data_IF_328451737304
#
_entry.id   IF_328451737304
#
_cell.length_a   1.000
_cell.length_b   1.000
_cell.length_c   1.000
_cell.angle_alpha   90.00
_cell.angle_beta   90.00
_cell.angle_gamma   90.00
#
_symmetry.space_group_name_H-M   'P 1'
#
loop_
_entity.id
_entity.type
_entity.pdbx_description
1 polymer ?
#
# COMPACT_ATOMS: atom_id res chain seq x y z
N UNK A 1 5.30 7.37 20.58
CA UNK A 1 4.83 8.45 19.42
C UNK A 1 4.08 7.85 18.31
N UNK A 2 3.12 8.10 18.20
CA UNK A 2 2.70 7.60 16.89
C UNK A 2 3.09 8.67 16.55
N UNK A 3 3.59 8.69 15.02
CA UNK A 3 4.02 9.62 14.19
C UNK A 3 2.94 10.48 14.15
N UNK A 4 2.80 11.79 13.85
CA UNK A 4 2.25 12.77 13.03
C UNK A 4 1.97 12.49 11.72
N UNK A 5 0.66 11.76 11.33
CA UNK A 5 0.38 11.72 10.12
C UNK A 5 0.84 13.20 9.14
N UNK A 6 1.43 13.28 8.55
CA UNK A 6 1.55 13.69 7.07
C UNK A 6 0.37 14.97 6.71
N UNK A 7 -0.16 16.18 6.51
CA UNK A 7 -1.71 16.57 6.28
C UNK A 7 -1.58 16.27 4.68
N UNK A 8 -2.89 16.48 4.01
CA UNK A 8 -3.15 16.24 2.98
C UNK A 8 -2.54 16.91 2.13
N UNK A 9 -2.35 18.32 2.38
CA UNK A 9 -1.57 19.44 1.44
C UNK A 9 -0.53 19.16 1.35
N UNK A 10 0.51 18.42 2.38
CA UNK A 10 1.96 17.82 2.26
C UNK A 10 2.10 16.40 1.86
N UNK A 11 1.51 15.96 1.51
CA UNK A 11 1.22 14.69 0.40
C UNK A 11 2.10 14.91 -1.36
N UNK A 12 2.76 13.92 -1.61
CA UNK A 12 3.72 14.19 -2.71
C UNK A 12 2.87 14.24 -4.02
N UNK A 13 2.51 14.44 -4.60
CA UNK A 13 1.75 14.90 -5.72
C UNK A 13 2.36 15.00 -6.64
N UNK A 14 2.55 14.29 -7.73
CA UNK A 14 3.40 14.48 -8.95
C UNK A 14 4.65 13.80 -8.75
N UNK A 15 5.29 13.00 -7.89
CA UNK A 15 6.04 12.18 -7.78
C UNK A 15 6.09 11.20 -8.99
N UNK A 16 7.21 11.02 -9.04
CA UNK A 16 7.05 9.52 -10.30
C UNK A 16 6.90 8.60 -9.80
N UNK A 17 6.46 7.86 -8.71
CA UNK A 17 6.63 6.78 -7.88
C UNK A 17 5.21 6.73 -7.71
N UNK A 18 4.31 7.93 -7.56
CA UNK A 18 3.18 8.09 -7.83
C UNK A 18 2.31 7.91 -8.88
N UNK A 19 3.03 8.36 -9.91
CA UNK A 19 2.63 8.17 -11.58
C UNK A 19 2.82 6.47 -12.04
N UNK A 20 3.56 5.88 -11.49
CA UNK A 20 4.24 4.34 -11.84
C UNK A 20 2.78 3.76 -11.32
N UNK A 21 2.68 3.97 -9.98
CA UNK A 21 1.83 3.49 -9.11
C UNK A 21 0.51 3.17 -9.35
N UNK A 22 -0.15 4.46 -9.83
CA UNK A 22 -1.21 4.73 -10.58
C UNK A 22 -1.37 4.29 -11.90
N UNK A 23 -0.65 4.36 -12.95
CA UNK A 23 -0.74 3.33 -13.79
C UNK A 23 -0.80 1.92 -13.91
N UNK A 24 0.13 1.23 -12.68
CA UNK A 24 -0.46 -0.16 -12.78
C UNK A 24 -1.54 -0.39 -11.92
N UNK A 25 -2.07 0.19 -10.87
CA UNK A 25 -3.13 -0.02 -10.33
C UNK A 25 -4.31 0.37 -10.93
N UNK A 26 -4.17 1.04 -12.52
CA UNK A 26 -5.47 1.97 -13.08
C UNK A 26 -5.45 0.19 -14.59
N UNK A 27 -3.96 -0.26 -14.47
CA UNK A 27 -4.12 -1.51 -15.24
C UNK A 27 -4.29 -2.55 -14.67
N UNK A 28 -4.96 -2.61 -13.55
CA UNK A 28 -5.86 -3.86 -12.37
C UNK A 28 -4.48 -4.53 -12.08
N UNK A 29 -3.39 -4.17 -11.82
CA UNK A 29 -2.29 -4.84 -11.23
C UNK A 29 -2.05 -4.88 -10.00
N UNK A 30 -1.66 -5.52 -9.01
CA UNK A 30 -1.19 -5.38 -7.41
C UNK A 30 0.05 -4.72 -7.70
N UNK A 31 0.33 -3.35 -6.47
CA UNK A 31 1.44 -2.34 -6.34
C UNK A 31 1.71 -2.82 -4.98
N UNK A 32 2.73 -3.20 -4.95
CA UNK A 32 3.80 -3.13 -3.53
C UNK A 32 4.35 -1.93 -3.37
N UNK A 33 4.40 -0.82 -2.14
CA UNK A 33 4.90 0.18 -2.31
C UNK A 33 5.77 -0.43 -0.67
N UNK A 34 7.37 -0.35 -1.48
CA UNK A 34 8.51 -1.30 -0.13
C UNK A 34 9.83 0.27 0.06
N UNK A 35 10.65 -0.09 0.90
CA UNK A 35 11.09 0.73 1.13
C UNK A 35 11.46 1.35 2.73
N UNK A 36 11.85 2.66 2.21
CA UNK A 36 12.25 3.12 3.83
C UNK A 36 11.08 4.26 4.00
N UNK A 37 11.04 5.47 4.64
CA UNK A 37 10.36 6.99 4.46
C UNK A 37 9.97 6.99 3.71
N UNK A 38 8.64 7.09 3.90
CA UNK A 38 7.44 7.99 2.48
C UNK A 38 6.40 6.91 1.82
N UNK A 39 6.28 5.51 2.18
CA UNK A 39 5.49 4.71 1.57
C UNK A 39 3.92 5.04 2.45
N UNK A 40 3.43 5.40 3.76
CA UNK A 40 2.57 5.72 4.35
C UNK A 40 2.20 6.86 3.42
N UNK A 41 2.71 8.04 3.21
CA UNK A 41 2.29 9.15 2.38
C UNK A 41 2.13 8.99 0.90
N UNK A 42 3.06 7.87 0.69
CA UNK A 42 2.74 7.22 -1.22
C UNK A 42 1.63 7.03 -1.16
N UNK A 43 1.57 5.86 -0.40
CA UNK A 43 0.18 5.18 -0.44
C UNK A 43 -1.61 6.17 -0.22
N UNK A 44 -1.32 7.09 0.61
CA UNK A 44 -2.18 7.82 0.94
C UNK A 44 -2.89 9.13 -0.20
N UNK A 45 -1.49 9.59 -0.96
CA UNK A 45 -1.41 10.29 -2.10
C UNK A 45 -2.26 9.26 -3.35
N UNK A 46 -1.74 8.25 -3.25
CA UNK A 46 -2.29 7.31 -4.79
C UNK A 46 -3.92 6.64 -3.95
N UNK A 47 -4.16 6.90 -2.69
CA UNK A 47 -5.50 6.48 -2.58
C UNK A 47 -6.50 7.47 -2.76
N UNK A 48 -6.00 9.06 -2.69
CA UNK A 48 -6.75 10.45 -3.08
C UNK A 48 -6.64 10.31 -4.37
N UNK A 49 -5.69 10.42 -5.36
CA UNK A 49 -5.79 10.39 -6.41
C UNK A 49 -6.60 9.36 -6.92
N UNK A 50 -6.34 8.34 -6.76
CA UNK A 50 -7.93 7.42 -7.26
C UNK A 50 -9.22 7.48 -7.34
N UNK A 51 -9.42 8.15 -5.70
CA UNK A 51 -10.24 8.97 -5.42
C UNK A 51 -11.32 10.24 -6.35
N UNK A 52 -10.37 10.90 -6.68
CA UNK A 52 -10.51 12.19 -7.69
C UNK A 52 -10.38 11.76 -9.07
N UNK A 53 -9.52 10.56 -9.55
CA UNK A 53 -10.31 9.60 -10.77
C UNK A 53 -11.59 9.13 -10.62
N UNK A 54 -12.58 9.12 -9.60
CA UNK A 54 -13.88 8.21 -9.84
C UNK A 54 -14.16 7.32 -9.01
N UNK A 55 -12.96 6.27 -8.51
CA UNK A 55 -12.85 5.39 -7.74
C UNK A 55 -13.23 5.64 -6.47
N UNK A 56 -14.05 4.60 -5.60
CA UNK A 56 -14.08 4.61 -4.59
C UNK A 56 -13.21 3.50 -3.33
N UNK A 57 -12.43 4.22 -3.30
CA UNK A 57 -11.00 3.61 -2.36
C UNK A 57 -11.17 3.20 -1.23
N UNK A 58 -10.48 2.28 -0.60
CA UNK A 58 -10.86 1.55 1.29
C UNK A 58 -9.72 2.13 1.42
N UNK A 59 -9.25 2.63 2.09
CA UNK A 59 -7.99 2.95 2.88
C UNK A 59 -7.46 2.09 4.23
N UNK A 60 -6.91 1.04 4.22
CA UNK A 60 -6.84 0.18 5.60
C UNK A 60 -5.73 0.09 6.15
N UNK A 61 -5.69 0.80 7.56
CA UNK A 61 -4.17 0.47 8.41
C UNK A 61 -4.37 -0.74 9.03
N UNK A 62 -3.88 -1.68 8.49
CA UNK A 62 -3.82 -2.99 9.08
C UNK A 62 -3.50 -2.93 10.83
N UNK A 63 -2.96 -1.72 11.47
CA UNK A 63 -2.53 -1.64 12.32
C UNK A 63 -4.34 -1.21 13.38
N UNK A 64 -5.04 -0.82 12.89
CA UNK A 64 -6.17 -0.15 13.30
C UNK A 64 -7.45 -1.48 13.20
N UNK A 65 -6.66 -2.76 12.28
CA UNK A 65 -7.87 -3.65 12.45
C UNK A 65 -7.78 -4.93 13.56
N UNK A 66 -8.74 -4.83 14.24
CA UNK A 66 -8.97 -5.64 15.61
C UNK A 66 -9.55 -7.47 15.15
N UNK A 67 -9.15 -7.76 15.89
CA UNK A 67 -9.17 -9.66 16.32
C UNK A 67 -10.77 -9.67 15.61
N UNK A 68 -11.05 -10.67 14.44
CA UNK A 68 -12.21 -10.88 14.04
C UNK A 68 -13.47 -9.70 13.05
N UNK A 69 -12.26 -8.72 13.59
CA UNK A 69 -13.27 -7.96 12.10
C UNK A 69 -13.24 -7.74 10.53
N UNK A 70 -14.46 -7.57 9.79
CA UNK A 70 -14.04 -7.92 8.51
C UNK A 70 -14.10 -6.31 8.02
N UNK A 71 -14.57 -5.91 6.74
CA UNK A 71 -14.55 -4.76 5.94
C UNK A 71 -15.15 -3.84 6.67
N UNK A 72 -16.89 -4.15 6.69
CA UNK A 72 -17.70 -3.64 7.41
C UNK A 72 -17.65 -3.08 8.65
N UNK A 73 -16.83 -3.65 9.95
CA UNK A 73 -16.70 -3.18 11.10
C UNK A 73 -15.25 -2.09 10.99
N UNK A 74 -14.50 -2.37 10.26
CA UNK A 74 -13.59 -1.54 10.01
C UNK A 74 -14.54 -0.12 9.26
N UNK A 75 -14.54 0.01 8.63
CA UNK A 75 -15.39 0.96 8.60
C UNK A 75 -16.24 2.06 9.31
N UNK A 76 -17.30 1.14 9.75
CA UNK A 76 -18.12 1.45 10.84
C UNK A 76 -17.34 2.09 12.08
N UNK A 77 -15.92 1.17 12.84
CA UNK A 77 -15.57 1.66 13.95
C UNK A 77 -14.94 2.93 13.50
N UNK A 78 -13.91 3.22 12.12
CA UNK A 78 -12.73 4.41 11.91
C UNK A 78 -12.93 5.13 10.53
N UNK A 79 -14.57 5.35 10.33
CA UNK A 79 -15.38 6.39 9.58
C UNK A 79 -14.63 7.57 9.99
N UNK A 80 -14.93 8.26 10.30
CA UNK A 80 -13.99 9.67 11.27
C UNK A 80 -12.72 9.53 11.09
N UNK A 81 -12.26 8.60 11.29
CA UNK A 81 -10.65 8.27 11.05
C UNK A 81 -9.71 8.25 9.81
N UNK A 82 -10.64 7.26 9.00
CA UNK A 82 -10.19 7.62 7.41
C UNK A 82 -10.66 9.07 6.93
N UNK A 83 -11.74 9.73 7.03
CA UNK A 83 -11.56 10.67 6.35
C UNK A 83 -10.67 11.81 6.80
N UNK A 84 -10.42 11.66 8.15
CA UNK A 84 -9.24 12.51 8.20
C UNK A 84 -7.49 12.37 7.80
N UNK A 85 -7.63 11.01 7.47
CA UNK A 85 -6.22 10.42 6.72
C UNK A 85 -6.65 10.62 5.71
N UNK A 86 -7.53 10.83 4.60
CA UNK A 86 -7.90 10.51 3.32
C UNK A 86 -8.18 11.58 2.61
N UNK A 87 -9.24 12.54 3.55
CA UNK A 87 -10.08 13.36 2.87
C UNK A 87 -11.05 13.23 2.20
N UNK A 88 -12.21 12.03 2.40
CA UNK A 88 -12.72 11.48 1.66
C UNK A 88 -13.41 10.50 2.60
N UNK A 89 -14.73 9.78 2.21
CA UNK A 89 -15.28 9.05 3.07
C UNK A 89 -15.29 7.73 3.20
N UNK A 90 -15.34 6.75 3.65
CA UNK A 90 -14.93 4.83 3.55
C UNK A 90 -15.96 4.61 3.08
N UNK A 91 -16.09 4.30 1.73
CA UNK A 91 -17.33 3.85 1.09
C UNK A 91 -17.71 2.48 1.20
N UNK A 92 -19.17 2.01 1.59
CA UNK A 92 -19.53 0.76 1.60
C UNK A 92 -19.15 -0.14 0.66
N UNK A 93 -19.75 0.11 -0.81
CA UNK A 93 -19.21 -0.10 -1.78
C UNK A 93 -17.92 0.32 -2.59
N UNK A 94 -16.78 -0.25 -2.08
CA UNK A 94 -15.70 -0.20 -2.25
C UNK A 94 -15.30 -1.06 -3.71
N UNK A 95 -14.14 -0.46 -4.51
CA UNK A 95 -14.13 -0.52 -5.48
C UNK A 95 -12.56 -1.30 -6.11
N UNK A 96 -11.84 -0.70 -4.96
CA UNK A 96 -9.78 -0.46 -4.79
C UNK A 96 -10.10 -0.72 -3.20
N UNK A 97 -8.70 -1.66 -2.96
CA UNK A 97 -8.31 -1.48 -1.32
C UNK A 97 -6.89 -1.00 -1.78
N UNK A 98 -6.91 -0.20 -0.54
CA UNK A 98 -4.94 -0.06 -0.26
C UNK A 98 -4.55 0.02 0.99
N UNK A 99 -3.83 -0.96 1.49
CA UNK A 99 -3.65 -1.57 2.71
C UNK A 99 -1.83 -0.43 2.97
N UNK A 100 -1.91 -0.20 4.50
CA UNK A 100 -1.09 0.55 4.79
C UNK A 100 -0.52 -0.51 6.43
N UNK A 101 1.09 -0.87 6.71
CA UNK A 101 1.55 -1.22 7.59
C UNK A 101 1.19 -3.25 6.88
N UNK A 102 1.58 -3.27 5.76
CA UNK A 102 1.25 -4.62 5.07
C UNK A 102 2.45 -6.14 5.71
N UNK A 103 3.47 -5.54 6.31
CA UNK A 103 4.22 -6.67 7.15
C UNK A 103 3.41 -6.61 8.05
N UNK A 104 2.27 -6.56 8.74
CA UNK A 104 1.44 -6.99 9.89
C UNK A 104 0.51 -8.04 9.42
N UNK A 105 0.22 -7.92 8.18
CA UNK A 105 -0.52 -9.25 7.03
C UNK A 105 0.29 -10.61 6.96
N UNK A 106 1.45 -9.87 6.52
CA UNK A 106 2.73 -11.05 6.51
C UNK A 106 2.76 -12.16 7.51
N UNK A 107 3.07 -11.23 8.75
CA UNK A 107 3.49 -11.77 10.49
C UNK A 107 2.30 -12.33 11.09
N UNK A 108 1.04 -11.64 10.69
CA UNK A 108 -0.02 -12.16 11.65
C UNK A 108 -1.23 -12.93 10.69
N UNK A 109 -1.09 -13.51 9.37
CA UNK A 109 -2.16 -13.48 8.35
C UNK A 109 -3.67 -13.92 9.11
N UNK A 110 -3.60 -15.21 10.03
CA UNK A 110 -4.72 -14.94 11.10
C UNK A 110 -5.71 -13.93 11.52
N UNK A 111 -5.14 -12.81 12.08
CA UNK A 111 -5.79 -11.44 12.71
C UNK A 111 -6.59 -11.37 11.60
N UNK A 112 -5.97 -11.21 10.36
CA UNK A 112 -6.79 -10.32 9.45
C UNK A 112 -7.76 -11.23 8.43
N UNK A 113 -7.53 -12.50 8.80
CA UNK A 113 -8.52 -13.41 7.70
C UNK A 113 -9.78 -13.22 7.13
N UNK A 114 -10.36 -12.55 8.14
CA UNK A 114 -11.79 -12.18 7.77
C UNK A 114 -11.80 -10.91 7.01
N UNK A 115 -11.11 -9.85 7.46
CA UNK A 115 -10.89 -8.69 6.61
C UNK A 115 -10.55 -9.10 4.99
N UNK A 116 -9.44 -9.96 5.01
CA UNK A 116 -8.58 -10.65 3.51
C UNK A 116 -10.06 -11.36 2.65
N UNK A 117 -11.30 -12.22 3.45
CA UNK A 117 -12.17 -12.35 3.13
C UNK A 117 -13.09 -11.65 1.97
N UNK A 118 -12.87 -10.36 3.01
CA UNK A 118 -14.22 -9.26 2.25
C UNK A 118 -13.18 -8.33 0.76
N UNK A 119 -12.11 -8.09 1.59
CA UNK A 119 -11.47 -7.28 0.40
C UNK A 119 -10.57 -7.51 -0.84
N UNK A 120 -10.25 -9.62 -0.32
CA UNK A 120 -9.00 -9.91 -0.79
C UNK A 120 -9.06 -9.70 -2.50
N UNK A 121 -10.29 -9.77 -3.59
CA UNK A 121 -10.09 -9.57 -4.93
C UNK A 121 -9.97 -7.97 -5.08
N UNK A 122 -9.81 -7.08 -4.41
CA UNK A 122 -10.16 -5.04 -4.51
C UNK A 122 -8.50 -4.74 -4.16
N UNK A 123 -7.86 -5.45 -3.44
CA UNK A 123 -6.65 -5.09 -3.12
C UNK A 123 -5.90 -4.85 -4.51
N UNK A 124 -5.47 -3.83 -4.37
CA UNK A 124 -4.71 -2.79 -5.60
C UNK A 124 -2.95 -2.19 -5.00
N UNK A 125 -2.98 -1.97 -3.81
CA UNK A 125 -1.92 -1.38 -3.63
C UNK A 125 -1.75 -1.94 -1.77
N UNK A 126 -0.17 -1.77 -1.44
CA UNK A 126 0.04 -2.39 -0.60
C UNK A 126 1.25 -1.89 0.23
N UNK A 127 1.21 -0.77 1.04
CA UNK A 127 2.81 -0.48 1.36
C UNK A 127 3.15 -1.48 2.53
N UNK A 128 4.64 -1.98 2.72
CA UNK A 128 4.80 -2.83 3.27
C UNK A 128 6.74 -2.51 3.37
N UNK A 129 7.10 -3.35 4.39
CA UNK A 129 8.76 -3.34 5.01
C UNK A 129 9.09 -4.57 3.39
N UNK A 130 10.47 -4.53 2.66
CA UNK A 130 10.69 -4.92 1.80
C UNK A 130 10.46 -6.63 1.80
N UNK A 131 11.71 -6.94 3.50
CA UNK A 131 11.79 -8.50 4.24
C UNK A 131 10.31 -9.16 4.12
N UNK A 132 9.22 -8.21 3.79
CA UNK A 132 7.56 -8.92 4.31
C UNK A 132 7.04 -9.51 2.40
N UNK A 133 8.01 -8.48 1.53
CA UNK A 133 7.24 -8.87 0.61
C UNK A 133 6.73 -10.31 -0.18
N UNK A 134 8.01 -11.33 0.14
CA UNK A 134 7.89 -12.37 -0.56
C UNK A 134 6.02 -13.21 0.18
N UNK A 135 6.31 -13.02 1.52
CA UNK A 135 5.44 -13.42 2.18
C UNK A 135 3.97 -13.02 1.88
N UNK A 136 4.17 -11.24 1.24
CA UNK A 136 2.85 -10.63 0.91
C UNK A 136 2.50 -11.29 -0.38
N UNK A 137 3.39 -11.58 -1.37
CA UNK A 137 2.81 -12.26 -2.66
C UNK A 137 1.93 -13.64 -2.60
N UNK A 138 3.02 -14.49 -1.60
CA UNK A 138 1.92 -15.77 -1.12
C UNK A 138 0.55 -15.52 -0.93
N UNK A 139 0.48 -14.40 -0.33
CA UNK A 139 -1.03 -14.07 -0.04
C UNK A 139 -1.77 -13.38 -0.70
N UNK A 140 -1.66 -12.43 -1.08
CA UNK A 140 -2.06 -11.73 -2.34
C UNK A 140 -1.94 -11.70 -3.73
N UNK A 141 -1.06 -12.23 -3.89
CA UNK A 141 -0.35 -12.88 -5.01
C UNK A 141 0.80 -11.84 -6.06
N UNK A 142 1.17 -12.15 -6.95
CA UNK A 142 2.34 -11.33 -7.52
C UNK A 142 2.14 -9.89 -7.92
N UNK A 143 2.68 -8.88 -7.79
CA UNK A 143 2.67 -7.46 -7.73
C UNK A 143 3.65 -7.09 -8.65
N UNK A 144 3.70 -5.40 -8.66
CA UNK A 144 4.59 -4.89 -9.43
C UNK A 144 5.19 -4.17 -8.25
N UNK A 145 6.59 -3.94 -7.65
CA UNK A 145 7.26 -3.74 -6.55
C UNK A 145 7.56 -2.12 -7.24
N UNK A 146 7.10 -0.86 -6.11
CA UNK A 146 7.86 0.71 -6.20
C UNK A 146 8.70 0.91 -5.11
N UNK A 147 9.91 0.52 -5.18
CA UNK A 147 10.57 0.91 -4.00
C UNK A 147 11.61 2.32 -3.68
N UNK A 148 10.99 2.77 -3.05
CA UNK A 148 11.35 4.28 -2.26
C UNK A 148 12.98 4.39 -1.58
N UNK A 149 13.64 4.60 -2.40
CA UNK A 149 14.94 4.73 -1.75
C UNK A 149 14.82 4.85 -0.33
N UNK A 150 16.42 3.92 0.28
CA UNK A 150 16.62 4.69 2.14
C UNK A 150 16.96 6.23 1.88
N UNK A 151 16.62 7.10 2.22
CA UNK A 151 16.60 8.37 2.17
C UNK A 151 17.83 8.46 2.90
N UNK A 152 19.11 9.31 1.69
CA UNK A 152 20.60 9.80 1.80
C UNK A 152 21.36 8.62 2.87
N UNK A 153 21.72 7.43 2.52
CA UNK A 153 22.80 6.95 3.36
C UNK A 153 23.26 6.01 2.40
N UNK A 154 24.31 6.00 1.44
CA UNK A 154 24.72 5.44 0.40
C UNK A 154 25.21 3.36 0.99
N UNK A 155 24.60 2.84 0.31
CA UNK A 155 25.50 1.39 0.16
C UNK A 155 24.89 0.61 -0.67
N UNK A 156 24.96 1.07 -2.08
CA UNK A 156 24.45 -0.62 -2.66
C UNK A 156 25.47 -1.63 -2.44
N UNK A 157 23.97 -2.61 -2.47
CA UNK A 157 24.80 -4.05 -1.94
C UNK A 157 24.49 -4.58 -3.04
N UNK A 158 25.12 -5.35 -4.21
CA UNK A 158 24.68 -5.99 -5.24
C UNK A 158 24.39 -7.49 -4.45
N UNK A 159 23.28 -8.30 -4.53
CA UNK A 159 23.43 -9.26 -4.75
C UNK A 159 24.32 -9.98 -5.89
N UNK A 160 25.34 -10.66 -5.56
CA UNK A 160 26.42 -11.49 -6.36
C UNK A 160 25.19 -12.88 -6.28
N UNK A 161 24.90 -13.27 -7.64
CA UNK A 161 24.27 -14.92 -7.68
C UNK A 161 23.18 -15.18 -7.52
N UNK A 162 22.39 -15.30 -8.75
CA UNK A 162 21.64 -16.81 -8.93
C UNK A 162 20.30 -16.26 -9.28
N UNK A 163 19.15 -16.17 -10.32
CA UNK A 163 18.24 -17.20 -10.90
C UNK A 163 16.93 -16.20 -10.73
N UNK A 164 15.92 -15.94 -11.41
CA UNK A 164 15.16 -16.23 -12.47
C UNK A 164 13.86 -15.40 -12.13
N UNK A 165 12.93 -14.84 -13.18
CA UNK A 165 11.73 -14.49 -13.15
C UNK A 165 11.09 -13.59 -12.32
N UNK A 166 11.69 -12.02 -13.06
CA UNK A 166 10.24 -10.53 -12.65
C UNK A 166 10.83 -9.91 -13.60
N UNK A 167 10.69 -9.32 -14.59
CA UNK A 167 10.97 -8.34 -15.43
C UNK A 167 11.25 -7.28 -14.12
N UNK A 168 12.45 -7.01 -13.41
CA UNK A 168 12.83 -5.42 -13.01
C UNK A 168 13.48 -4.64 -13.70
N UNK A 169 12.44 -3.55 -14.15
CA UNK A 169 13.49 -2.28 -14.73
C UNK A 169 13.96 -1.59 -13.59
N UNK A 170 15.46 -2.09 -13.90
CA UNK A 170 16.35 -1.22 -13.15
C UNK A 170 16.61 -0.12 -14.57
N UNK A 171 16.76 1.00 -14.58
CA UNK A 171 17.28 2.05 -15.26
C UNK A 171 18.17 3.03 -14.77
N UNK A 172 19.36 3.05 -15.27
CA UNK A 172 20.78 3.47 -15.37
C UNK A 172 20.92 4.65 -15.57
N UNK A 173 21.13 5.46 -15.00
CA UNK A 173 21.47 6.93 -15.51
C UNK A 173 22.50 6.97 -15.97
N UNK A 174 23.13 7.72 -17.11
CA UNK A 174 24.18 8.70 -17.68
C UNK A 174 23.64 9.73 -17.66
#
# INVERSE_FOLDING_TARGET
MLGEELPLERLQFGSRELGLAMSHVLAGRLVYVSGGRGKTPLLRALSLSLYKAGFSPLYVKLEWVRYGWGASEYIEGYYEHHLKLTGFPAFRDYDVVLMDDGELLAYYPNIYANLLRDVGGKVRAVAARADSLDALERTLGSGVVISLGEGSGGRLKWPLGLTSIGRKVEIEII
#
